data_IF_474023015576
#
_entry.id   IF_474023015576
#
_cell.length_a   1.000
_cell.length_b   1.000
_cell.length_c   1.000
_cell.angle_alpha   90.00
_cell.angle_beta   90.00
_cell.angle_gamma   90.00
#
_symmetry.space_group_name_H-M   'P 1'
#
loop_
_entity.id
_entity.type
_entity.pdbx_description
1 polymer ?
#
# COMPACT_ATOMS: atom_id res chain seq x y z
N UNK A 1 9.10 -18.70 30.45
CA UNK A 1 7.75 -19.16 29.75
C UNK A 1 8.39 -19.58 28.42
N UNK A 2 7.22 -20.38 27.77
CA UNK A 2 7.52 -21.12 26.97
C UNK A 2 7.17 -20.46 25.49
N UNK A 3 5.77 -19.69 25.99
CA UNK A 3 5.10 -18.83 24.90
C UNK A 3 4.36 -17.14 24.98
N UNK A 4 5.00 -16.55 24.35
CA UNK A 4 4.24 -15.39 24.70
C UNK A 4 2.37 -15.98 24.63
N UNK A 5 1.87 -15.27 25.74
CA UNK A 5 0.22 -15.16 26.00
C UNK A 5 -0.08 -13.87 26.51
N UNK A 6 -1.08 -13.50 26.27
CA UNK A 6 -1.57 -12.15 26.77
C UNK A 6 -2.70 -12.54 27.89
N UNK A 7 -1.92 -12.18 29.62
CA UNK A 7 -2.43 -12.37 30.44
C UNK A 7 -4.20 -12.34 31.08
N UNK A 8 -4.56 -10.63 30.74
CA UNK A 8 -5.94 -10.72 30.51
C UNK A 8 -6.05 -9.65 29.33
N UNK A 9 -7.85 -9.61 28.99
CA UNK A 9 -7.81 -8.70 27.75
C UNK A 9 -8.23 -7.21 28.40
N UNK A 10 -8.32 -6.27 27.73
CA UNK A 10 -8.26 -4.76 28.21
C UNK A 10 -9.62 -4.49 28.64
N UNK A 11 -10.02 -4.33 30.08
CA UNK A 11 -11.10 -3.98 30.65
C UNK A 11 -11.33 -4.93 31.45
N UNK A 12 -10.62 -6.15 31.32
CA UNK A 12 -11.21 -7.19 32.11
C UNK A 12 -10.44 -7.28 33.75
N UNK A 13 -10.62 -7.62 35.19
CA UNK A 13 -10.58 -7.19 36.03
C UNK A 13 -9.07 -7.98 36.29
N UNK A 14 -7.75 -7.45 36.73
CA UNK A 14 -7.04 -7.90 37.19
C UNK A 14 -7.00 -8.64 39.05
N UNK A 15 -6.54 -10.00 38.71
CA UNK A 15 -6.89 -10.39 40.34
C UNK A 15 -5.64 -10.86 40.88
N UNK A 16 -6.18 -10.43 42.51
CA UNK A 16 -4.72 -10.06 43.23
C UNK A 16 -3.50 -11.19 43.22
N UNK A 17 -4.21 -12.71 42.72
CA UNK A 17 -3.07 -13.70 42.69
C UNK A 17 -1.83 -13.36 41.19
N UNK A 18 -2.95 -12.80 40.07
CA UNK A 18 -1.97 -12.81 39.00
C UNK A 18 -1.19 -11.20 39.04
N UNK A 19 -1.93 -9.95 39.68
CA UNK A 19 -1.06 -9.11 40.05
C UNK A 19 0.30 -9.35 41.12
N UNK A 20 -0.09 -10.36 41.77
CA UNK A 20 1.09 -10.35 42.70
C UNK A 20 2.26 -11.35 41.88
N UNK A 21 2.03 -12.32 41.19
CA UNK A 21 2.78 -12.97 39.85
C UNK A 21 3.67 -11.98 39.12
N UNK A 22 2.61 -11.24 38.10
CA UNK A 22 2.96 -10.22 37.72
C UNK A 22 3.87 -9.17 38.15
N UNK A 23 4.03 -8.67 39.69
CA UNK A 23 4.77 -7.73 40.27
C UNK A 23 6.26 -8.80 40.73
N UNK A 24 5.89 -9.78 40.56
CA UNK A 24 7.18 -10.59 41.25
C UNK A 24 8.31 -11.14 39.86
N UNK A 25 7.49 -10.69 38.17
CA UNK A 25 8.51 -10.70 37.22
C UNK A 25 8.70 -8.93 36.76
N UNK A 26 8.84 -8.38 37.60
CA UNK A 26 8.68 -6.72 37.61
C UNK A 26 7.93 -6.32 36.51
N UNK A 27 6.61 -6.79 35.97
CA UNK A 27 5.61 -6.43 35.14
C UNK A 27 4.93 -5.35 35.53
N UNK A 28 4.74 -4.04 35.54
CA UNK A 28 3.72 -3.14 36.01
C UNK A 28 2.52 -3.18 35.01
N UNK A 29 1.67 -3.42 35.16
CA UNK A 29 0.20 -3.70 34.45
C UNK A 29 -0.58 -2.74 34.14
N UNK A 30 -0.52 -1.81 35.19
CA UNK A 30 -1.22 -0.26 35.18
C UNK A 30 -0.32 0.84 35.33
N UNK A 31 -0.31 1.77 34.63
CA UNK A 31 0.37 2.88 34.61
C UNK A 31 -0.51 3.65 35.44
N UNK A 32 0.22 4.35 36.57
CA UNK A 32 -0.38 5.60 37.28
C UNK A 32 0.31 7.12 36.94
N UNK A 33 -0.58 7.43 36.31
CA UNK A 33 -0.37 8.84 35.62
C UNK A 33 -1.22 9.98 35.66
N UNK A 34 -1.12 11.28 35.49
CA UNK A 34 -2.10 12.35 35.30
C UNK A 34 -2.54 11.68 33.88
N UNK A 35 -3.61 11.66 33.32
CA UNK A 35 -4.08 11.77 32.36
C UNK A 35 -4.98 13.07 31.94
N UNK A 36 -4.44 13.70 30.87
CA UNK A 36 -5.54 14.97 30.33
C UNK A 36 -6.52 14.50 30.08
N UNK A 37 -8.00 14.84 29.98
CA UNK A 37 -9.33 14.37 29.61
C UNK A 37 -9.69 15.43 28.72
N UNK A 38 -9.09 16.84 29.09
CA UNK A 38 -9.26 17.94 28.15
C UNK A 38 -8.55 19.10 28.55
N UNK A 39 -8.30 19.43 27.11
CA UNK A 39 -7.61 20.92 26.89
C UNK A 39 -8.36 22.10 26.57
N UNK A 40 -9.13 23.70 26.80
CA UNK A 40 -8.97 24.28 26.72
C UNK A 40 -7.74 25.79 25.87
N UNK A 41 -8.01 25.62 24.66
CA UNK A 41 -6.88 26.81 24.12
C UNK A 41 -7.46 27.71 23.12
N UNK A 42 -7.39 28.85 23.34
CA UNK A 42 -8.01 29.78 22.19
C UNK A 42 -9.57 29.79 21.64
N UNK A 43 -10.36 29.12 23.16
CA UNK A 43 -11.70 28.38 22.75
C UNK A 43 -11.85 27.28 21.89
N UNK A 44 -10.89 26.64 21.94
CA UNK A 44 -10.84 25.59 20.69
C UNK A 44 -10.63 23.90 22.39
N UNK A 45 -11.51 23.30 21.99
CA UNK A 45 -11.67 22.22 23.21
C UNK A 45 -11.15 20.78 22.71
N UNK A 46 -10.05 20.76 23.31
CA UNK A 46 -9.31 19.07 22.83
C UNK A 46 -9.80 17.83 23.82
N UNK A 47 -10.39 17.06 22.98
CA UNK A 47 -10.82 15.40 24.14
C UNK A 47 -9.18 14.83 24.11
N UNK A 48 -9.55 14.26 25.14
CA UNK A 48 -8.06 13.15 24.71
C UNK A 48 -7.72 12.32 23.72
N UNK A 49 -8.68 11.59 23.34
CA UNK A 49 -8.03 11.33 22.00
C UNK A 49 -7.22 12.12 20.40
N UNK A 50 -7.95 13.39 20.66
CA UNK A 50 -6.94 14.57 19.39
C UNK A 50 -5.45 14.87 20.22
N UNK A 51 -5.55 14.79 21.73
CA UNK A 51 -3.43 14.86 22.49
C UNK A 51 -2.82 13.74 21.68
N UNK A 52 -3.39 12.51 21.34
CA UNK A 52 -2.88 12.22 21.29
C UNK A 52 -2.13 11.55 19.89
N UNK A 53 -0.70 12.31 19.67
CA UNK A 53 -0.45 12.70 18.23
C UNK A 53 0.89 11.50 17.87
N UNK A 54 0.44 11.01 17.03
CA UNK A 54 1.09 9.88 16.38
C UNK A 54 1.39 10.71 15.35
N UNK A 55 2.77 10.90 15.22
CA UNK A 55 3.84 11.49 14.15
C UNK A 55 4.28 10.55 13.15
N UNK A 56 4.30 9.70 13.23
CA UNK A 56 4.11 8.21 12.29
C UNK A 56 3.32 8.26 11.61
N UNK A 57 2.17 7.99 11.75
CA UNK A 57 1.40 7.95 11.32
C UNK A 57 0.56 8.75 10.57
N UNK A 58 0.56 10.26 10.77
CA UNK A 58 0.59 11.62 10.65
C UNK A 58 1.48 11.88 8.94
N UNK A 59 2.90 11.41 9.07
CA UNK A 59 3.88 11.65 8.18
C UNK A 59 3.42 10.48 6.91
N UNK A 60 2.83 9.10 7.27
CA UNK A 60 2.51 8.27 6.19
C UNK A 60 1.05 8.80 5.35
N UNK A 61 0.27 9.89 6.63
CA UNK A 61 -0.76 10.30 5.86
C UNK A 61 -0.18 10.81 4.60
N UNK A 62 0.31 11.85 5.16
CA UNK A 62 1.31 13.10 3.79
C UNK A 62 1.64 12.14 2.86
N UNK A 63 2.54 11.00 3.04
CA UNK A 63 3.43 10.71 1.85
C UNK A 63 1.92 10.26 0.70
N UNK A 64 1.17 9.40 1.53
CA UNK A 64 -0.10 8.50 0.56
C UNK A 64 -0.73 9.89 0.14
N UNK A 65 -1.33 10.97 0.31
CA UNK A 65 -1.96 12.03 0.12
C UNK A 65 -1.10 12.54 -1.22
N UNK A 66 -0.11 12.40 -0.92
CA UNK A 66 0.99 13.41 -2.26
C UNK A 66 1.53 12.11 -3.24
N UNK A 67 1.23 10.85 -2.74
CA UNK A 67 1.28 9.84 -4.04
C UNK A 67 -0.22 9.71 -5.17
N UNK A 68 -1.15 9.87 -4.19
CA UNK A 68 -2.58 9.72 -4.92
C UNK A 68 -2.79 11.19 -5.65
N UNK A 69 -1.98 11.89 -4.91
CA UNK A 69 -2.35 13.74 -6.04
C UNK A 69 -1.53 13.31 -7.17
N UNK A 70 -0.51 12.66 -7.26
CA UNK A 70 0.22 12.44 -8.34
C UNK A 70 -0.11 11.36 -8.93
N UNK A 71 -0.54 10.47 -8.57
CA UNK A 71 -1.21 9.39 -9.63
C UNK A 71 -2.36 9.95 -10.66
N UNK A 72 -3.30 10.68 -9.57
CA UNK A 72 -4.45 11.40 -10.23
C UNK A 72 -4.35 12.60 -11.30
N UNK A 73 -3.17 13.35 -10.75
CA UNK A 73 -2.43 14.38 -11.81
C UNK A 73 -1.99 13.79 -13.31
N UNK A 74 -1.92 12.55 -13.02
CA UNK A 74 -0.84 11.58 -14.17
C UNK A 74 -2.12 10.86 -14.91
N UNK A 75 -3.15 10.56 -14.29
CA UNK A 75 -4.44 10.02 -15.14
C UNK A 75 -5.38 11.21 -15.59
N UNK A 76 -5.37 12.16 -15.15
CA UNK A 76 -5.90 13.07 -15.20
C UNK A 76 -5.02 13.78 -16.76
N UNK A 77 -4.07 13.57 -17.12
CA UNK A 77 -3.32 14.06 -17.79
C UNK A 77 -2.89 15.56 -18.02
N UNK A 78 -2.69 16.24 -16.46
CA UNK A 78 -2.70 17.15 -15.54
C UNK A 78 -0.85 17.57 -15.81
N UNK A 79 -0.60 18.12 -16.24
CA UNK A 79 0.85 18.52 -16.22
C UNK A 79 1.33 19.35 -15.15
N UNK A 80 2.43 19.06 -14.70
CA UNK A 80 3.20 19.35 -13.32
C UNK A 80 4.63 19.17 -13.71
N UNK A 81 5.68 20.27 -13.50
CA UNK A 81 7.12 20.04 -13.31
C UNK A 81 7.11 18.59 -12.56
N UNK A 82 6.88 18.05 -11.82
CA UNK A 82 6.78 16.76 -11.17
C UNK A 82 6.55 15.64 -11.36
N UNK A 83 5.53 15.58 -12.58
CA UNK A 83 5.04 14.73 -13.20
C UNK A 83 5.39 14.74 -14.85
N UNK A 84 5.80 15.42 -15.69
CA UNK A 84 6.35 15.46 -17.11
C UNK A 84 6.62 14.03 -17.54
N UNK A 85 7.71 13.79 -16.93
CA UNK A 85 8.39 12.75 -17.23
C UNK A 85 7.71 11.35 -16.99
N UNK A 86 6.90 11.13 -16.40
CA UNK A 86 6.27 10.03 -15.82
C UNK A 86 4.68 9.53 -16.60
N UNK A 87 4.40 11.26 -16.85
CA UNK A 87 3.16 11.26 -18.28
C UNK A 87 3.85 10.72 -19.36
N UNK A 88 5.23 11.76 -19.79
CA UNK A 88 5.53 10.82 -21.05
C UNK A 88 5.89 9.98 -21.56
N UNK A 89 6.76 9.37 -20.59
CA UNK A 89 7.26 7.24 -20.49
C UNK A 89 5.61 6.74 -20.38
N UNK A 90 4.60 6.95 -19.59
CA UNK A 90 3.41 6.32 -19.89
C UNK A 90 2.59 5.99 -21.20
N UNK A 91 2.72 7.29 -21.70
CA UNK A 91 2.04 7.15 -22.86
C UNK A 91 3.31 7.19 -24.18
N UNK A 92 4.10 7.09 -24.14
CA UNK A 92 5.25 5.79 -25.02
C UNK A 92 4.83 4.61 -25.21
N UNK A 93 5.08 4.26 -23.65
CA UNK A 93 4.68 2.48 -23.17
C UNK A 93 3.56 2.01 -23.34
N UNK A 94 2.19 2.93 -23.68
CA UNK A 94 1.06 2.81 -23.81
C UNK A 94 0.91 2.74 -25.72
N UNK A 95 1.12 3.80 -26.23
CA UNK A 95 1.28 3.48 -27.63
C UNK A 95 2.25 2.37 -28.17
N UNK A 96 3.26 2.33 -28.16
CA UNK A 96 4.24 0.42 -27.97
C UNK A 96 3.51 -0.32 -27.51
N UNK A 97 2.71 -0.61 -26.70
CA UNK A 97 1.67 -1.43 -26.60
C UNK A 97 0.40 -1.50 -27.42
N UNK A 98 -0.16 -0.45 -27.91
CA UNK A 98 -0.97 -0.47 -28.81
C UNK A 98 -0.72 -1.25 -30.19
N UNK A 99 0.51 -0.82 -30.57
CA UNK A 99 1.69 -0.88 -31.68
C UNK A 99 1.80 -2.40 -31.75
N UNK A 100 2.57 -3.02 -30.99
CA UNK A 100 2.53 -4.14 -30.79
C UNK A 100 1.26 -5.23 -30.41
N UNK A 101 0.31 -5.16 -30.22
CA UNK A 101 -1.06 -5.68 -30.24
C UNK A 101 -2.09 -5.47 -31.31
N UNK A 102 -2.18 -4.28 -31.65
CA UNK A 102 -2.46 -4.32 -33.25
C UNK A 102 -1.59 -4.88 -34.49
N UNK A 103 -0.45 -4.98 -34.42
CA UNK A 103 0.75 -5.66 -35.36
C UNK A 103 0.98 -4.47 -35.84
N UNK A 104 0.76 -3.12 -36.00
CA UNK A 104 0.94 -2.54 -36.61
C UNK A 104 2.57 -1.83 -36.62
N UNK A 105 3.31 -2.32 -37.34
CA UNK A 105 4.73 -2.25 -37.50
C UNK A 105 5.66 -0.69 -37.90
N UNK A 106 6.30 -0.49 -36.58
CA UNK A 106 7.01 0.56 -36.62
C UNK A 106 8.90 0.65 -36.35
N UNK A 107 9.44 0.73 -37.12
CA UNK A 107 11.27 0.57 -36.81
C UNK A 107 11.40 0.69 -35.13
N UNK A 108 10.61 0.91 -34.26
CA UNK A 108 10.88 0.78 -32.93
C UNK A 108 10.35 -0.66 -32.47
N UNK A 109 9.72 -0.89 -32.85
CA UNK A 109 8.09 -1.79 -32.31
C UNK A 109 8.25 -3.42 -33.11
N UNK A 110 8.71 -3.16 -34.44
CA UNK A 110 9.18 -4.34 -35.76
C UNK A 110 9.69 -5.81 -35.18
N UNK A 111 10.73 -5.94 -34.06
CA UNK A 111 11.22 -7.31 -33.78
C UNK A 111 10.47 -7.18 -32.57
N UNK A 112 10.10 -6.85 -31.63
CA UNK A 112 8.77 -6.87 -30.61
C UNK A 112 7.80 -7.59 -31.26
N UNK A 113 7.17 -7.13 -32.08
CA UNK A 113 5.67 -7.45 -33.20
C UNK A 113 5.93 -9.46 -33.69
N UNK A 114 7.92 -9.02 -34.36
CA UNK A 114 7.83 -10.11 -35.20
C UNK A 114 8.08 -11.27 -34.07
N UNK A 115 8.34 -11.52 -32.82
CA UNK A 115 9.18 -12.43 -31.67
C UNK A 115 7.37 -13.05 -31.12
N UNK A 116 6.72 -11.56 -31.11
CA UNK A 116 5.17 -12.01 -30.71
C UNK A 116 4.57 -12.82 -31.40
N UNK A 117 4.72 -13.23 -32.68
CA UNK A 117 3.66 -13.20 -33.54
C UNK A 117 4.83 -15.01 -34.05
N UNK A 118 5.97 -14.99 -33.61
CA UNK A 118 6.61 -16.56 -33.89
C UNK A 118 6.11 -16.92 -32.05
N UNK A 119 6.48 -16.44 -31.32
CA UNK A 119 5.78 -17.12 -30.11
C UNK A 119 4.35 -17.71 -30.46
N UNK A 120 3.36 -16.63 -30.92
CA UNK A 120 1.79 -17.57 -31.14
C UNK A 120 1.93 -18.48 -31.68
N UNK A 121 2.85 -18.04 -33.24
CA UNK A 121 2.96 -19.50 -34.05
C UNK A 121 3.25 -20.36 -33.69
N UNK A 122 4.28 -20.69 -33.04
CA UNK A 122 4.55 -22.00 -32.14
C UNK A 122 4.21 -22.51 -30.88
N UNK A 123 2.90 -21.45 -30.61
CA UNK A 123 1.75 -21.63 -29.14
C UNK A 123 1.19 -22.85 -30.11
N UNK A 124 0.07 -22.08 -31.42
CA UNK A 124 -0.75 -23.14 -31.91
C UNK A 124 -0.35 -24.38 -32.18
N UNK A 125 1.32 -24.11 -33.12
CA UNK A 125 1.34 -25.31 -33.58
C UNK A 125 2.10 -26.44 -32.45
N UNK A 126 2.20 -26.01 -31.02
CA UNK A 126 2.38 -27.04 -30.11
C UNK A 126 1.07 -27.50 -29.70
N UNK A 127 -0.15 -27.21 -29.79
CA UNK A 127 -1.57 -27.51 -29.34
C UNK A 127 -1.69 -28.39 -30.78
N UNK A 128 -1.87 -28.12 -32.16
CA UNK A 128 -2.39 -28.48 -32.89
C UNK A 128 -1.73 -29.96 -33.52
N UNK A 129 -0.87 -30.49 -32.37
CA UNK A 129 0.13 -31.65 -32.62
C UNK A 129 -1.02 -33.17 -31.92
N UNK A 130 -1.72 -32.61 -31.05
CA UNK A 130 -3.17 -33.58 -30.63
C UNK A 130 -4.81 -33.26 -31.40
N UNK A 131 -4.29 -32.65 -32.64
CA UNK A 131 -5.77 -32.19 -33.08
C UNK A 131 -6.13 -33.23 -34.32
N UNK A 132 -7.17 -33.98 -33.65
CA UNK A 132 -8.12 -34.59 -34.64
C UNK A 132 -9.28 -33.79 -35.05
N UNK A 133 -9.60 -33.62 -36.40
CA UNK A 133 -10.64 -32.86 -37.03
C UNK A 133 -11.74 -34.17 -36.51
N UNK A 134 -12.74 -33.82 -35.97
CA UNK A 134 -14.00 -33.65 -35.72
C UNK A 134 -14.63 -34.95 -37.15
#
# INVERSE_FOLDING_TARGET
>A
IAKDTTPVLKGEVINEKLASILGKLDIKPVEAGILLYVALEDGVKYVEAEMVIDVEKIRGEFAQAHQEAVSLSIAAAYITPDNILQILSKAAQSARSVSVESGFMTDETKEQILQKADAQARAVAGKAKDYTPA
#
